data_IF_670965020366
#
_entry.id   IF_670965020366
#
_cell.length_a   1.000
_cell.length_b   1.000
_cell.length_c   1.000
_cell.angle_alpha   90.00
_cell.angle_beta   90.00
_cell.angle_gamma   90.00
#
_symmetry.space_group_name_H-M   'P 1'
#
loop_
_entity.id
_entity.type
_entity.pdbx_description
1 polymer ?
#
# COMPACT_ATOMS: atom_id res chain seq x y z
N UNK A 1 2.91 -33.13 34.75
CA UNK A 1 3.45 -32.75 33.76
C UNK A 1 2.24 -32.70 32.65
N UNK A 2 1.46 -31.24 32.47
CA UNK A 2 0.82 -30.70 31.79
C UNK A 2 1.73 -30.02 30.63
N UNK A 3 2.33 -30.36 29.50
CA UNK A 3 3.39 -29.04 28.66
C UNK A 3 1.84 -27.99 28.19
N UNK A 4 2.82 -27.23 27.90
CA UNK A 4 1.80 -25.87 28.02
C UNK A 4 1.85 -25.98 26.34
N UNK A 5 0.66 -24.98 26.21
CA UNK A 5 -0.30 -24.90 25.11
C UNK A 5 0.55 -23.33 24.63
N UNK A 6 1.23 -23.59 23.35
CA UNK A 6 1.78 -23.00 22.86
C UNK A 6 0.58 -21.64 22.11
N UNK A 7 1.13 -20.61 22.89
CA UNK A 7 0.16 -19.43 22.28
C UNK A 7 0.89 -19.16 20.67
N UNK A 8 0.01 -19.04 19.90
CA UNK A 8 -0.45 -18.53 18.88
C UNK A 8 0.15 -17.37 18.74
N UNK A 9 1.68 -16.99 18.18
CA UNK A 9 2.48 -15.84 18.10
C UNK A 9 1.35 -14.64 17.46
N UNK A 10 0.49 -14.19 18.19
CA UNK A 10 0.27 -12.73 17.38
C UNK A 10 1.17 -11.25 17.97
N UNK A 11 2.10 -10.56 17.32
CA UNK A 11 3.33 -10.32 17.24
C UNK A 11 1.93 -9.27 17.40
N UNK A 12 2.60 -8.53 19.09
CA UNK A 12 1.84 -7.64 19.40
C UNK A 12 2.67 -6.29 18.71
N UNK A 13 1.77 -5.42 18.04
CA UNK A 13 2.27 -4.03 17.54
C UNK A 13 2.44 -3.16 18.49
N UNK A 14 3.79 -2.48 18.71
CA UNK A 14 4.11 -1.41 19.45
C UNK A 14 2.90 -0.44 19.77
N UNK A 15 2.53 0.20 21.05
CA UNK A 15 1.74 1.12 21.02
C UNK A 15 1.68 2.10 19.81
N UNK A 16 0.37 2.60 19.95
CA UNK A 16 1.21 4.27 18.27
C UNK A 16 1.51 5.11 19.49
N UNK A 17 2.77 6.07 18.92
CA UNK A 17 3.55 6.92 19.56
C UNK A 17 1.76 8.19 20.10
N UNK A 18 2.22 8.59 21.07
CA UNK A 18 1.48 9.64 21.76
C UNK A 18 1.41 10.78 21.38
N UNK A 19 2.69 11.18 20.74
CA UNK A 19 3.01 12.48 19.74
C UNK A 19 2.08 12.51 18.52
N UNK A 20 1.17 12.83 18.14
CA UNK A 20 0.50 12.49 17.12
C UNK A 20 1.54 13.07 15.94
N UNK A 21 2.33 14.08 16.16
CA UNK A 21 3.18 14.74 14.79
C UNK A 21 4.47 13.66 14.46
N UNK A 22 4.34 12.68 15.19
CA UNK A 22 5.05 11.38 14.38
C UNK A 22 4.25 10.13 13.52
N UNK A 23 3.09 10.70 13.43
CA UNK A 23 2.13 9.67 12.82
C UNK A 23 2.07 9.91 11.58
N UNK A 24 2.21 8.70 10.27
CA UNK A 24 2.84 8.66 9.43
C UNK A 24 1.93 7.43 8.98
N UNK A 25 1.56 7.62 7.61
CA UNK A 25 0.37 7.15 6.74
C UNK A 25 0.62 6.52 5.74
N UNK A 26 1.03 5.52 5.35
CA UNK A 26 1.15 4.75 3.64
C UNK A 26 -0.42 4.40 3.00
N UNK A 27 -0.88 5.29 2.32
CA UNK A 27 -1.47 5.45 0.96
C UNK A 27 -1.54 4.33 0.34
N UNK A 28 -2.47 3.12 -0.50
CA UNK A 28 -2.01 2.41 -1.54
C UNK A 28 -3.11 2.80 -2.40
N UNK A 29 -2.89 2.63 -3.67
CA UNK A 29 -4.00 3.56 -4.74
C UNK A 29 -3.88 2.32 -6.16
N UNK A 30 -5.34 1.29 -5.92
CA UNK A 30 -5.14 0.30 -7.20
C UNK A 30 -6.53 0.16 -8.01
N UNK A 31 -7.32 1.63 -8.05
CA UNK A 31 -8.68 1.60 -8.17
C UNK A 31 -8.68 1.03 -10.08
N UNK A 32 -7.91 2.11 -10.67
CA UNK A 32 -7.75 1.52 -12.15
C UNK A 32 -6.62 0.79 -13.01
N UNK A 33 -5.61 1.89 -13.22
CA UNK A 33 -4.57 1.52 -14.14
C UNK A 33 -3.07 2.07 -13.98
N UNK A 34 -2.98 2.23 -12.61
CA UNK A 34 -1.93 3.31 -11.78
C UNK A 34 -1.89 2.32 -10.75
N UNK A 35 -0.67 2.22 -10.06
CA UNK A 35 -0.09 1.72 -8.78
C UNK A 35 0.35 3.28 -8.46
N UNK A 36 0.13 3.38 -7.13
CA UNK A 36 0.43 4.57 -6.77
C UNK A 36 0.74 4.25 -4.98
N UNK A 37 1.73 4.67 -4.46
CA UNK A 37 1.85 4.66 -2.90
C UNK A 37 2.23 5.74 -2.34
N UNK A 38 1.78 5.98 -1.47
CA UNK A 38 2.23 7.68 -0.72
C UNK A 38 2.51 7.86 0.73
N UNK A 39 3.11 8.26 1.28
CA UNK A 39 3.12 8.73 2.80
C UNK A 39 3.26 9.65 3.34
N UNK A 40 2.01 9.78 3.94
CA UNK A 40 1.83 11.30 4.52
C UNK A 40 1.63 11.83 5.99
N UNK A 41 2.05 12.94 6.51
CA UNK A 41 2.08 12.69 7.83
C UNK A 41 0.74 13.61 8.43
N UNK A 42 0.44 14.09 9.71
CA UNK A 42 -0.71 14.39 10.16
C UNK A 42 -0.82 15.48 9.63
N UNK A 43 -0.38 16.65 8.75
CA UNK A 43 -0.71 17.79 8.49
C UNK A 43 -1.06 17.74 6.77
N UNK A 44 -0.91 16.55 6.46
CA UNK A 44 -1.27 16.01 4.81
C UNK A 44 0.07 16.29 4.41
N UNK A 45 0.84 16.53 4.85
CA UNK A 45 2.23 16.85 3.62
C UNK A 45 2.80 14.93 3.33
N UNK A 46 3.30 15.49 2.04
CA UNK A 46 4.10 13.94 1.05
C UNK A 46 5.03 14.13 1.93
N UNK A 47 5.58 12.97 2.49
CA UNK A 47 7.00 12.55 2.73
C UNK A 47 7.73 11.96 1.61
N UNK A 48 6.81 11.02 1.15
CA UNK A 48 7.46 10.67 -0.21
C UNK A 48 6.33 9.48 -0.72
N UNK A 49 6.50 9.56 -2.76
CA UNK A 49 5.43 8.94 -3.44
C UNK A 49 5.89 8.47 -4.25
N UNK A 50 5.32 7.39 -4.87
CA UNK A 50 5.49 6.37 -6.24
C UNK A 50 4.46 6.68 -6.73
N UNK A 51 4.45 6.33 -8.43
CA UNK A 51 3.72 5.93 -9.25
C UNK A 51 3.95 5.09 -10.40
N UNK A 52 3.45 3.77 -10.48
CA UNK A 52 3.97 2.73 -11.77
C UNK A 52 2.66 3.19 -12.63
N UNK A 53 2.73 3.64 -13.62
CA UNK A 53 1.67 3.56 -14.70
C UNK A 53 1.56 2.43 -15.68
N UNK A 54 0.57 2.11 -16.31
CA UNK A 54 0.08 1.15 -17.50
C UNK A 54 -0.07 1.47 -18.33
N UNK A 55 -0.62 2.89 -18.32
CA UNK A 55 -0.61 3.64 -19.53
C UNK A 55 -0.58 2.77 -21.11
N UNK A 56 1.01 2.60 -21.47
CA UNK A 56 1.28 1.82 -22.38
C UNK A 56 1.20 0.27 -22.45
N UNK A 57 0.56 -0.37 -21.58
CA UNK A 57 -0.19 -1.63 -21.24
C UNK A 57 -1.45 -1.45 -22.15
N UNK A 58 -2.53 -0.47 -22.08
CA UNK A 58 -3.73 0.01 -22.38
C UNK A 58 -4.03 0.08 -23.71
N UNK A 59 -2.55 0.98 -23.97
CA UNK A 59 -2.23 1.74 -25.24
C UNK A 59 -3.28 1.19 -26.31
N UNK A 60 -2.58 -0.50 -26.04
CA UNK A 60 -2.65 -1.29 -27.47
C UNK A 60 -4.24 -1.81 -27.60
N UNK A 61 -4.95 -2.05 -26.55
CA UNK A 61 -6.16 -2.33 -26.59
C UNK A 61 -7.41 -1.24 -26.77
N UNK A 62 -6.47 0.00 -27.05
CA UNK A 62 -7.73 1.12 -26.55
C UNK A 62 -9.17 1.51 -25.74
N UNK A 63 -8.30 0.98 -24.36
CA UNK A 63 -8.80 0.99 -22.91
C UNK A 63 -7.99 0.10 -22.23
N UNK A 64 -8.74 0.28 -20.62
CA UNK A 64 -8.15 -0.40 -19.49
C UNK A 64 -8.94 -2.28 -19.58
N UNK A 65 -7.67 -3.02 -19.85
CA UNK A 65 -8.26 -4.72 -19.71
C UNK A 65 -8.26 -4.98 -18.38
N UNK A 66 -8.87 -5.01 -17.64
CA UNK A 66 -9.21 -5.47 -16.19
C UNK A 66 -8.08 -6.52 -15.69
N UNK A 67 -8.43 -7.38 -16.22
CA UNK A 67 -7.27 -8.49 -15.98
C UNK A 67 -5.86 -8.13 -16.22
N UNK A 68 -5.40 -7.97 -17.11
CA UNK A 68 -4.28 -7.05 -17.22
C UNK A 68 -3.85 -5.97 -16.21
N UNK A 69 -4.48 -5.22 -16.15
CA UNK A 69 -4.47 -4.03 -14.73
C UNK A 69 -4.33 -4.73 -13.80
N UNK A 70 -4.97 -5.85 -13.15
CA UNK A 70 -4.73 -6.54 -12.16
C UNK A 70 -3.50 -7.10 -12.01
N UNK A 71 -3.17 -7.79 -13.04
CA UNK A 71 -1.31 -8.56 -12.57
C UNK A 71 -0.30 -7.95 -12.50
N UNK A 72 -0.90 -6.27 -13.74
CA UNK A 72 0.17 -5.51 -13.32
C UNK A 72 0.47 -4.35 -11.77
N UNK A 73 -0.56 -4.32 -11.23
CA UNK A 73 -0.51 -4.06 -9.85
C UNK A 73 -0.04 -5.17 -9.07
N UNK A 74 -0.81 -6.31 -9.29
CA UNK A 74 -0.07 -7.34 -8.19
C UNK A 74 1.49 -7.35 -8.00
N UNK A 75 2.18 -6.94 -9.70
CA UNK A 75 3.63 -7.23 -9.77
C UNK A 75 4.51 -5.71 -9.22
N UNK A 76 3.57 -4.54 -9.22
CA UNK A 76 4.02 -3.27 -8.87
C UNK A 76 4.18 -2.78 -7.90
N UNK A 77 3.05 -3.13 -6.38
CA UNK A 77 2.64 -2.87 -5.39
C UNK A 77 3.72 -2.15 -4.19
N UNK A 78 4.55 -3.62 -4.11
CA UNK A 78 6.08 -3.92 -3.55
C UNK A 78 6.78 -2.45 -4.25
N UNK A 79 7.18 -2.65 -4.87
CA UNK A 79 8.32 -1.63 -5.93
C UNK A 79 7.63 -0.29 -5.67
N UNK A 80 6.70 -0.16 -5.91
CA UNK A 80 5.48 0.81 -5.27
C UNK A 80 5.86 1.43 -3.92
N UNK A 81 5.53 0.46 -3.02
CA UNK A 81 5.65 0.77 -1.49
C UNK A 81 7.17 1.27 -1.29
N UNK A 82 7.84 0.02 -1.62
CA UNK A 82 9.42 0.39 -1.48
C UNK A 82 10.32 1.89 -1.57
N UNK A 83 9.10 2.37 -2.97
CA UNK A 83 10.07 3.69 -3.42
C UNK A 83 9.26 4.74 -2.96
N UNK A 84 8.41 4.70 -2.11
CA UNK A 84 7.24 5.58 -1.53
C UNK A 84 7.93 5.90 -0.27
N UNK A 85 8.46 4.57 0.47
CA UNK A 85 9.17 4.86 1.74
C UNK A 85 10.52 4.74 1.81
N UNK A 86 11.18 4.55 0.39
CA UNK A 86 12.61 5.10 0.61
C UNK A 86 12.85 6.86 0.46
N UNK A 87 11.70 7.09 -0.57
CA UNK A 87 11.69 8.57 -0.86
C UNK A 87 11.56 9.50 0.01
N UNK A 88 10.43 9.24 1.61
CA UNK A 88 10.02 9.67 2.95
C UNK A 88 11.49 9.38 3.76
N UNK A 89 12.46 8.82 3.06
CA UNK A 89 13.44 8.40 4.34
C UNK A 89 13.14 7.74 5.45
N UNK A 90 12.26 6.97 5.81
CA UNK A 90 11.72 5.82 6.59
C UNK A 90 11.66 4.17 6.47
N UNK A 91 11.52 3.64 7.44
CA UNK A 91 11.29 1.90 7.35
C UNK A 91 9.66 2.03 7.73
N UNK A 92 9.23 0.47 7.09
CA UNK A 92 7.70 -0.03 7.38
C UNK A 92 7.50 0.11 8.70
N UNK A 93 8.18 -0.19 10.02
CA UNK A 93 7.72 -0.31 11.08
C UNK A 93 7.74 1.20 11.76
N UNK A 94 8.11 2.49 11.17
CA UNK A 94 7.72 3.85 11.27
C UNK A 94 6.04 4.22 10.78
N UNK A 95 5.89 3.61 9.94
CA UNK A 95 4.34 3.69 9.98
C UNK A 95 3.18 3.63 10.84
N UNK A 96 2.55 4.42 10.89
CA UNK A 96 1.26 4.65 12.21
C UNK A 96 -0.10 3.41 11.94
N UNK A 97 -0.11 3.49 10.51
CA UNK A 97 -1.60 2.94 9.51
C UNK A 97 -0.87 2.58 8.08
N UNK A 98 -1.57 2.05 7.43
CA UNK A 98 -2.01 1.69 5.88
C UNK A 98 -3.81 1.80 5.39
N UNK A 99 -3.68 2.75 4.65
CA UNK A 99 -4.51 2.92 3.90
C UNK A 99 -4.66 2.15 2.45
N UNK A 100 -5.70 0.83 2.02
CA UNK A 100 -5.42 0.78 0.73
C UNK A 100 -7.47 1.53 0.08
N UNK A 101 -7.14 1.21 -1.46
CA UNK A 101 -8.07 1.70 -1.65
C UNK A 101 -9.38 0.84 -1.85
N UNK A 102 -10.30 1.04 -1.49
CA UNK A 102 -11.98 0.06 -1.33
C UNK A 102 -12.78 0.43 -2.10
N UNK A 103 -12.90 1.83 -2.95
CA UNK A 103 -13.86 1.66 -3.84
C UNK A 103 -13.88 3.10 -3.78
N UNK A 104 -14.54 3.80 -4.93
CA UNK A 104 -15.14 2.82 -6.08
C UNK A 104 -13.77 2.32 -6.87
N UNK A 105 -14.28 1.74 -8.08
CA UNK A 105 -12.59 1.36 -9.24
C UNK A 105 -13.18 -0.07 -9.47
N UNK A 106 -12.47 -0.68 -10.33
CA UNK A 106 -12.22 -2.18 -10.96
C UNK A 106 -12.05 -3.09 -9.69
N UNK A 107 -13.58 -3.80 -9.80
CA UNK A 107 -13.20 -4.99 -8.90
C UNK A 107 -11.85 -6.08 -8.44
N UNK A 108 -11.53 -6.18 -10.07
CA UNK A 108 -10.28 -6.71 -9.95
C UNK A 108 -8.93 -6.28 -9.05
N UNK A 109 -9.05 -4.91 -9.78
CA UNK A 109 -7.67 -4.21 -8.84
C UNK A 109 -7.81 -4.07 -8.05
N UNK A 110 -9.24 -3.38 -6.93
CA UNK A 110 -9.30 -2.74 -5.84
C UNK A 110 -8.83 -4.74 -5.05
N UNK A 111 -8.81 -5.78 -5.47
CA UNK A 111 -8.35 -6.95 -4.37
C UNK A 111 -7.06 -6.88 -4.06
N UNK A 112 -6.10 -6.74 -5.30
CA UNK A 112 -4.53 -6.76 -5.52
C UNK A 112 -3.67 -5.87 -4.25
N UNK A 113 -4.04 -4.89 -3.97
CA UNK A 113 -3.89 -4.25 -2.74
C UNK A 113 -4.06 -4.67 -1.50
N UNK A 114 -4.97 -5.71 -0.96
CA UNK A 114 -5.47 -6.45 -0.12
C UNK A 114 -5.34 -7.70 0.19
N UNK A 115 -4.56 -8.30 -0.70
CA UNK A 115 -4.17 -9.45 -0.62
C UNK A 115 -2.52 -9.49 -0.29
#
# INVERSE_FOLDING_TARGET
PVVDEEKKGGQFLPPLPSDRSKWLVLGIESSCDDTAAAVVDIDGNIRGEAIASQAEIHSQYGGVVPKLAQEAHASAINKTVELALSRAGIDFKDLTAIGVTVGPGLALCLQASRD
#
